data_IF_808577329906
#
_entry.id   IF_808577329906
#
_cell.length_a   1.000
_cell.length_b   1.000
_cell.length_c   1.000
_cell.angle_alpha   90.00
_cell.angle_beta   90.00
_cell.angle_gamma   90.00
#
_symmetry.space_group_name_H-M   'P 1'
#
loop_
_entity.id
_entity.type
_entity.pdbx_description
1 polymer ?
#
# COMPACT_ATOMS: atom_id res chain seq x y z
N UNK A 1 -6.07 -14.59 13.82
CA UNK A 1 -6.54 -14.14 13.65
C UNK A 1 -7.79 -13.97 12.89
N UNK A 2 -8.43 -15.55 12.40
CA UNK A 2 -9.25 -15.67 11.90
C UNK A 2 -10.21 -16.03 13.61
N UNK A 3 -10.03 -16.24 14.75
CA UNK A 3 -10.43 -16.60 16.10
C UNK A 3 -11.11 -15.27 16.27
N UNK A 4 -10.36 -13.91 16.48
CA UNK A 4 -10.53 -12.84 16.56
C UNK A 4 -11.80 -12.18 15.40
N UNK A 5 -11.95 -12.66 14.05
CA UNK A 5 -12.89 -12.12 13.10
C UNK A 5 -13.94 -12.58 13.82
N UNK A 6 -14.15 -14.43 14.08
CA UNK A 6 -15.48 -15.11 14.12
C UNK A 6 -15.74 -14.33 15.54
N UNK A 7 -15.00 -13.87 16.90
CA UNK A 7 -15.33 -13.85 18.15
C UNK A 7 -16.04 -12.15 17.91
N UNK A 8 -15.57 -11.37 16.70
CA UNK A 8 -16.11 -9.54 16.44
C UNK A 8 -17.63 -10.15 15.77
N UNK A 9 -17.47 -10.72 15.35
CA UNK A 9 -18.72 -11.08 14.00
C UNK A 9 -19.63 -11.50 14.79
N UNK A 10 -19.52 -12.86 15.76
CA UNK A 10 -20.66 -13.96 16.16
C UNK A 10 -20.74 -13.62 17.28
N UNK A 11 -19.86 -13.19 18.27
CA UNK A 11 -20.07 -12.72 19.33
C UNK A 11 -20.10 -11.08 20.06
N UNK A 12 -19.77 -10.49 19.63
CA UNK A 12 -19.71 -9.18 19.52
C UNK A 12 -20.69 -8.52 18.84
N UNK A 13 -21.04 -9.12 17.61
CA UNK A 13 -22.02 -8.84 16.57
C UNK A 13 -22.07 -7.68 15.93
N UNK A 14 -20.65 -7.08 15.24
CA UNK A 14 -20.24 -5.98 14.95
C UNK A 14 -20.74 -7.07 13.24
N UNK A 15 -20.94 -6.15 12.73
CA UNK A 15 -21.08 -6.25 11.12
C UNK A 15 -19.70 -6.32 10.54
N UNK A 16 -19.42 -6.79 9.39
CA UNK A 16 -18.23 -6.65 8.66
C UNK A 16 -17.75 -5.42 8.00
N UNK A 17 -18.52 -4.77 7.57
CA UNK A 17 -18.54 -3.56 7.25
C UNK A 17 -18.87 -2.22 8.39
N UNK A 18 -18.79 -2.32 9.64
CA UNK A 18 -18.61 -1.63 10.93
C UNK A 18 -16.95 -2.07 11.02
N UNK A 19 -16.32 -2.83 10.80
CA UNK A 19 -14.85 -3.47 10.90
C UNK A 19 -14.19 -3.05 10.59
N UNK A 20 -13.05 -2.15 11.32
CA UNK A 20 -11.66 -1.14 10.60
C UNK A 20 -10.72 -2.56 10.62
N UNK A 21 -9.73 -2.73 9.84
CA UNK A 21 -8.43 -3.77 10.60
C UNK A 21 -7.57 -2.72 9.88
N UNK A 22 -6.80 -2.57 11.35
CA UNK A 22 -5.70 -1.66 11.72
C UNK A 22 -4.56 -2.51 12.13
N UNK A 23 -3.19 -2.82 11.39
CA UNK A 23 -2.27 -3.13 11.71
C UNK A 23 -1.13 -2.63 11.70
N UNK A 24 0.13 -2.91 12.48
CA UNK A 24 1.30 -2.06 12.34
C UNK A 24 2.33 -3.17 12.38
N UNK A 25 3.18 -2.50 11.22
CA UNK A 25 4.75 -3.56 11.18
C UNK A 25 4.18 -5.24 10.70
N UNK A 26 4.86 -5.82 11.36
CA UNK A 26 4.52 -7.87 10.95
C UNK A 26 2.70 -8.14 11.39
N UNK A 27 2.32 -7.08 12.26
CA UNK A 27 0.78 -7.32 12.12
C UNK A 27 0.60 -7.15 10.66
N UNK A 28 0.71 -6.39 9.62
CA UNK A 28 0.22 -6.40 7.88
C UNK A 28 -0.15 -7.76 7.50
N UNK A 29 1.05 -8.64 7.89
CA UNK A 29 0.72 -9.97 7.57
C UNK A 29 -0.63 -10.70 7.87
N UNK A 30 -0.84 -10.43 9.17
CA UNK A 30 -2.14 -10.78 9.88
C UNK A 30 -3.26 -10.22 9.07
N UNK A 31 -3.20 -8.58 8.94
CA UNK A 31 -4.56 -7.92 8.71
C UNK A 31 -4.95 -7.79 7.01
N UNK A 32 -3.80 -8.34 6.24
CA UNK A 32 -4.10 -8.33 4.58
C UNK A 32 -4.70 -10.24 4.64
N UNK A 33 -4.45 -10.81 5.42
CA UNK A 33 -4.61 -12.22 5.37
C UNK A 33 -6.03 -12.02 6.00
N UNK A 34 -6.57 -11.58 6.76
CA UNK A 34 -7.85 -11.10 7.17
C UNK A 34 -8.86 -10.15 6.26
N UNK A 35 -8.39 -9.64 5.53
CA UNK A 35 -8.82 -8.31 4.18
C UNK A 35 -9.24 -9.27 3.10
N UNK A 36 -8.31 -10.44 2.95
CA UNK A 36 -8.80 -11.10 1.87
C UNK A 36 -9.61 -12.35 2.66
N UNK A 37 -10.12 -12.62 3.30
CA UNK A 37 -10.89 -13.95 3.91
C UNK A 37 -12.16 -13.33 3.76
N UNK A 38 -12.06 -12.15 4.83
CA UNK A 38 -13.54 -11.35 4.82
C UNK A 38 -13.54 -9.58 4.15
N UNK A 39 -13.76 -10.21 2.83
CA UNK A 39 -13.77 -9.03 1.61
C UNK A 39 -14.82 -7.84 1.91
N UNK A 40 -15.70 -8.27 3.18
CA UNK A 40 -17.01 -6.81 3.61
C UNK A 40 -16.05 -6.13 4.27
N UNK A 41 -14.96 -6.37 5.19
CA UNK A 41 -14.69 -5.46 6.19
C UNK A 41 -14.82 -4.26 5.49
N UNK A 42 -14.92 -3.40 6.09
CA UNK A 42 -14.85 -1.55 6.01
C UNK A 42 -14.06 -0.98 5.22
N UNK A 43 -12.58 -1.23 6.04
CA UNK A 43 -11.68 -0.59 5.62
C UNK A 43 -9.72 -1.34 6.08
N UNK A 44 -8.81 -1.25 5.10
CA UNK A 44 -7.54 -1.76 5.85
C UNK A 44 -6.40 -0.89 5.58
N UNK A 45 -5.95 -0.34 6.94
CA UNK A 45 -4.85 0.32 7.24
C UNK A 45 -3.76 -0.51 7.53
N UNK A 46 -2.37 0.08 6.66
CA UNK A 46 -1.57 -0.53 7.05
C UNK A 46 -0.51 0.19 7.82
N UNK A 47 0.14 0.41 8.92
CA UNK A 47 1.42 0.98 9.30
C UNK A 47 2.19 0.63 9.39
N UNK A 48 3.63 1.04 9.05
CA UNK A 48 4.74 0.71 9.14
C UNK A 48 4.99 -0.68 8.27
N UNK A 49 3.71 -1.23 7.26
CA UNK A 49 4.26 -2.54 7.20
C UNK A 49 5.13 -3.05 5.54
N UNK A 50 5.54 -4.14 5.27
CA UNK A 50 6.23 -4.24 4.10
C UNK A 50 5.64 -5.02 3.16
N UNK A 51 5.68 -5.43 1.53
CA UNK A 51 5.18 -6.31 1.32
C UNK A 51 5.94 -7.78 1.06
N UNK A 52 6.95 -7.84 1.35
CA UNK A 52 7.75 -9.41 1.60
C UNK A 52 8.91 -9.35 2.59
N UNK A 53 8.89 -10.19 3.28
CA UNK A 53 9.76 -10.82 4.30
C UNK A 53 11.52 -11.03 3.87
N UNK A 54 11.33 -11.37 2.51
CA UNK A 54 12.95 -11.92 2.39
C UNK A 54 14.13 -10.65 2.10
N UNK A 55 13.47 -9.45 1.61
CA UNK A 55 14.68 -8.27 1.28
C UNK A 55 14.96 -7.91 2.81
N UNK A 56 14.27 -7.61 4.03
CA UNK A 56 14.46 -7.67 5.25
C UNK A 56 14.98 -8.61 6.22
N UNK A 57 14.88 -9.83 5.64
CA UNK A 57 15.49 -10.93 6.11
C UNK A 57 17.09 -10.86 5.66
N UNK A 58 17.05 -10.59 4.58
CA UNK A 58 18.84 -10.81 3.73
C UNK A 58 18.99 -9.25 4.48
N UNK A 59 18.65 -8.24 4.75
CA UNK A 59 19.36 -7.23 5.42
C UNK A 59 20.37 -7.09 6.94
N UNK A 60 19.44 -8.05 7.52
CA UNK A 60 20.19 -8.19 8.99
C UNK A 60 21.06 -10.08 8.88
N UNK A 61 20.70 -10.70 8.32
CA UNK A 61 21.79 -11.69 7.74
C UNK A 61 23.07 -11.34 7.35
N UNK A 62 24.14 -12.46 7.34
CA UNK A 62 25.15 -12.51 6.44
C UNK A 62 24.69 -12.77 4.78
N UNK A 63 25.42 -11.93 3.96
CA UNK A 63 25.09 -11.90 2.62
C UNK A 63 26.16 -13.42 1.91
N UNK A 64 26.82 -14.06 2.87
CA UNK A 64 26.95 -15.76 2.70
C UNK A 64 26.09 -16.34 2.93
N UNK A 65 25.16 -16.49 3.50
CA UNK A 65 23.79 -16.82 4.02
C UNK A 65 22.47 -16.99 3.16
N UNK A 66 22.69 -15.84 2.18
CA UNK A 66 21.74 -15.35 1.11
C UNK A 66 20.99 -16.55 1.02
N UNK A 67 21.47 -17.27 0.19
CA UNK A 67 20.57 -18.34 -0.15
C UNK A 67 20.01 -19.56 0.81
N UNK A 68 20.67 -19.84 1.58
CA UNK A 68 20.26 -20.22 3.31
C UNK A 68 18.48 -19.56 3.32
N UNK A 69 19.00 -18.05 3.90
CA UNK A 69 18.01 -17.45 4.02
C UNK A 69 16.45 -17.26 3.31
N UNK A 70 17.03 -16.82 1.99
CA UNK A 70 15.50 -16.65 1.41
C UNK A 70 15.16 -18.42 0.94
N UNK A 71 16.12 -19.16 0.74
CA UNK A 71 14.92 -20.59 1.16
C UNK A 71 13.96 -21.22 1.90
N UNK A 72 14.62 -20.75 3.37
CA UNK A 72 13.81 -20.65 4.59
C UNK A 72 12.80 -19.79 4.62
N UNK A 73 13.22 -18.36 4.52
CA UNK A 73 11.96 -17.49 4.43
C UNK A 73 10.51 -17.86 3.22
N UNK A 74 10.99 -18.22 2.40
CA UNK A 74 10.37 -18.93 1.30
C UNK A 74 9.59 -20.00 1.92
N UNK A 75 10.21 -20.80 2.08
CA UNK A 75 9.58 -22.56 2.23
C UNK A 75 8.67 -22.69 4.17
N UNK A 76 9.28 -21.59 4.99
CA UNK A 76 8.65 -21.40 6.05
C UNK A 76 8.29 -20.33 7.18
N UNK A 77 8.29 -18.72 6.40
CA UNK A 77 8.08 -17.85 6.72
C UNK A 77 7.83 -17.12 5.89
N UNK A 78 6.33 -17.57 4.73
CA UNK A 78 6.59 -16.37 3.52
C UNK A 78 5.74 -15.89 4.32
N UNK A 79 5.88 -14.55 4.95
CA UNK A 79 5.13 -13.34 4.90
C UNK A 79 4.81 -12.31 3.51
N UNK A 80 3.77 -12.58 2.77
CA UNK A 80 3.63 -12.17 1.44
C UNK A 80 2.69 -11.15 1.15
N UNK A 81 2.44 -10.03 2.33
CA UNK A 81 1.52 -8.89 2.59
C UNK A 81 0.73 -8.36 1.11
N UNK A 82 2.34 -8.46 0.30
CA UNK A 82 1.71 -7.57 -0.98
C UNK A 82 1.07 -8.94 -1.67
N UNK A 83 0.91 -9.67 -1.97
CA UNK A 83 0.16 -11.09 -2.32
C UNK A 83 -1.11 -11.78 -1.96
N UNK A 84 -1.43 -11.01 -0.83
CA UNK A 84 -2.52 -11.36 -0.14
C UNK A 84 -3.37 -9.75 0.06
N UNK A 85 -2.78 -8.39 0.00
CA UNK A 85 -3.39 -7.44 0.05
C UNK A 85 -3.69 -7.07 -1.42
N UNK A 86 -3.56 -7.53 -2.57
CA UNK A 86 -3.84 -7.72 -3.81
C UNK A 86 -5.45 -8.32 -4.00
N UNK A 87 -5.52 -9.40 -3.34
CA UNK A 87 -6.90 -10.43 -2.83
C UNK A 87 -7.85 -9.13 -2.36
N UNK A 88 -7.16 -8.33 -1.73
CA UNK A 88 -8.56 -7.34 -1.02
C UNK A 88 -9.42 -6.54 -1.63
N UNK A 89 -10.30 -6.19 -2.32
CA UNK A 89 -11.36 -5.37 -3.23
C UNK A 89 -11.57 -4.31 -2.37
N UNK A 90 -11.41 -3.55 -1.01
CA UNK A 90 -12.11 -2.92 -0.56
C UNK A 90 -11.06 -1.68 -0.05
N UNK A 91 -11.16 -0.68 0.29
CA UNK A 91 -10.35 0.72 0.60
C UNK A 91 -9.05 0.28 1.83
N UNK A 92 -8.15 0.93 0.98
CA UNK A 92 -6.97 0.39 1.74
C UNK A 92 -5.93 1.93 1.67
N UNK A 93 -5.10 2.11 3.05
CA UNK A 93 -4.56 2.73 2.90
C UNK A 93 -3.17 2.53 3.90
N UNK A 94 -2.38 2.77 3.55
CA UNK A 94 -0.42 2.96 3.82
C UNK A 94 0.23 3.71 4.46
N UNK A 95 -0.06 3.67 5.81
CA UNK A 95 1.67 4.80 6.59
C UNK A 95 2.58 4.44 6.27
N UNK A 96 3.41 4.94 5.68
CA UNK A 96 4.52 5.36 5.47
C UNK A 96 5.96 5.72 6.51
N UNK A 97 5.98 5.23 7.43
CA UNK A 97 7.47 5.85 8.59
C UNK A 97 8.28 5.88 7.67
N UNK A 98 8.97 7.58 7.46
CA UNK A 98 9.94 8.41 6.58
C UNK A 98 11.65 8.10 7.27
N UNK A 99 11.13 7.57 8.35
CA UNK A 99 12.57 7.52 9.22
C UNK A 99 12.54 5.78 9.61
N UNK A 100 11.83 5.01 9.40
CA UNK A 100 11.80 3.51 9.60
C UNK A 100 13.01 3.42 9.54
N UNK A 101 13.53 3.00 10.67
CA UNK A 101 14.98 2.13 10.50
C UNK A 101 14.87 0.29 10.41
N UNK A 102 13.63 -0.35 10.28
CA UNK A 102 13.55 -1.40 10.19
C UNK A 102 12.65 -1.96 8.96
N UNK A 103 12.10 -1.76 8.18
CA UNK A 103 11.31 -1.74 7.21
C UNK A 103 12.21 -1.40 6.11
N UNK A 104 13.16 -0.34 6.10
CA UNK A 104 13.95 0.60 4.98
C UNK A 104 15.30 -1.02 5.04
N UNK A 105 15.70 -0.85 3.81
CA UNK A 105 16.39 -2.00 3.62
C UNK A 105 17.85 -1.16 3.84
N UNK A 106 18.29 -0.27 3.43
CA UNK A 106 19.57 0.94 3.00
C UNK A 106 18.78 2.20 4.02
N UNK A 107 19.83 1.96 5.06
CA UNK A 107 19.75 3.60 6.11
C UNK A 107 20.23 4.83 5.34
N UNK A 108 18.91 5.22 5.96
CA UNK A 108 18.63 6.54 5.53
C UNK A 108 18.03 6.79 4.24
N UNK A 109 17.86 5.92 3.24
CA UNK A 109 17.38 6.15 1.65
C UNK A 109 16.03 5.18 1.80
N UNK A 110 15.03 6.28 1.79
CA UNK A 110 13.82 6.36 1.90
C UNK A 110 13.13 5.50 0.73
N UNK A 111 14.08 5.31 -0.58
CA UNK A 111 13.56 4.85 -1.52
C UNK A 111 13.49 3.21 -1.25
N UNK A 112 14.34 2.54 -0.13
CA UNK A 112 14.41 1.27 0.11
C UNK A 112 12.99 0.46 1.61
N UNK A 113 12.36 1.78 1.64
CA UNK A 113 11.10 1.34 2.70
C UNK A 113 10.84 0.66 1.64
N UNK A 114 10.48 -0.63 2.30
CA UNK A 114 9.00 -1.70 2.01
C UNK A 114 8.51 -1.30 1.44
N UNK A 115 7.67 -0.56 2.10
CA UNK A 115 6.29 0.52 1.91
C UNK A 115 6.10 0.83 0.64
N UNK A 116 7.10 1.20 0.16
CA UNK A 116 7.05 1.56 -1.47
C UNK A 116 6.37 0.35 -2.47
N UNK A 117 7.25 -0.48 -1.67
CA UNK A 117 7.03 -2.13 -3.05
C UNK A 117 5.72 -2.55 -2.69
N UNK A 118 5.44 -2.33 -1.66
CA UNK A 118 4.16 -2.43 -1.05
C UNK A 118 2.94 -2.00 -1.93
N UNK A 119 2.73 -0.79 -2.04
CA UNK A 119 2.26 0.74 -2.53
C UNK A 119 2.09 0.01 -3.68
N UNK A 120 3.32 0.12 -4.75
CA UNK A 120 3.69 -0.51 -6.18
C UNK A 120 2.83 -1.50 -6.64
N UNK A 121 2.77 -2.76 -5.65
CA UNK A 121 2.06 -4.26 -5.73
C UNK A 121 0.40 -3.66 -6.06
N UNK A 122 0.05 -3.20 -5.17
CA UNK A 122 -1.55 -2.74 -4.78
C UNK A 122 -1.43 -1.95 -5.97
N UNK A 123 -1.09 -0.93 -6.49
CA UNK A 123 -1.50 0.36 -7.78
C UNK A 123 -1.41 -0.98 -8.95
N UNK A 124 -0.70 -1.79 -8.91
CA UNK A 124 -0.03 -2.29 -10.49
C UNK A 124 -1.26 -3.39 -10.42
N UNK A 125 -1.51 -4.15 -9.38
CA UNK A 125 -2.47 -4.75 -10.01
C UNK A 125 -4.26 -4.17 -9.68
N UNK A 126 -4.38 -3.07 -8.98
CA UNK A 126 -5.73 -2.51 -9.32
C UNK A 126 -5.70 -1.77 -10.65
N UNK A 127 -4.68 -1.40 -10.95
CA UNK A 127 -4.83 -0.26 -11.85
C UNK A 127 -3.97 -0.48 -13.34
N UNK A 128 -3.57 -1.78 -13.60
CA UNK A 128 -2.58 -2.14 -14.47
C UNK A 128 -2.52 -1.24 -15.96
N UNK A 129 -3.23 -0.77 -16.10
CA UNK A 129 -3.07 0.28 -17.36
C UNK A 129 -2.77 1.32 -17.10
N UNK A 130 -2.60 1.81 -16.11
CA UNK A 130 -2.17 3.27 -15.22
C UNK A 130 -0.62 3.16 -14.79
N UNK A 131 -0.46 1.74 -14.13
CA UNK A 131 1.22 1.46 -13.56
C UNK A 131 1.65 0.85 -14.91
N UNK A 132 1.71 1.58 -15.81
CA UNK A 132 2.85 0.70 -16.82
C UNK A 132 4.29 1.30 -16.03
N UNK A 133 5.22 1.00 -16.97
CA UNK A 133 6.60 1.03 -16.53
C UNK A 133 6.78 2.73 -16.25
N UNK A 134 6.40 2.93 -17.27
CA UNK A 134 6.50 4.88 -16.79
C UNK A 134 5.34 5.43 -15.67
N UNK A 135 4.40 4.94 -15.38
CA UNK A 135 3.88 4.89 -14.09
C UNK A 135 4.48 5.08 -12.99
N UNK A 136 4.89 3.69 -12.98
CA UNK A 136 5.57 3.29 -11.96
C UNK A 136 6.94 3.63 -11.33
N UNK A 137 7.64 4.62 -13.20
CA UNK A 137 8.42 5.60 -12.70
C UNK A 137 8.27 6.46 -12.01
N UNK A 138 6.97 7.57 -12.25
CA UNK A 138 6.77 8.83 -11.80
C UNK A 138 6.72 8.19 -10.45
N UNK A 139 5.67 7.85 -10.12
CA UNK A 139 5.44 6.68 -8.74
C UNK A 139 6.81 7.21 -7.69
N UNK A 140 7.62 6.26 -8.24
CA UNK A 140 9.08 5.83 -7.50
C UNK A 140 9.75 7.19 -7.71
N UNK A 141 9.79 8.13 -8.64
CA UNK A 141 10.24 9.63 -8.48
C UNK A 141 9.67 10.44 -7.18
N UNK A 142 8.19 10.18 -7.03
CA UNK A 142 7.30 10.75 -6.07
C UNK A 142 7.29 10.00 -4.65
N UNK A 143 7.60 8.72 -4.75
CA UNK A 143 8.25 7.75 -3.55
C UNK A 143 9.67 8.26 -2.97
N UNK A 144 10.76 8.90 -3.59
CA UNK A 144 11.90 9.64 -3.31
C UNK A 144 11.83 11.13 -2.80
N UNK A 145 10.85 11.33 -3.04
CA UNK A 145 10.45 12.59 -2.30
C UNK A 145 11.03 12.64 -0.81
N UNK A 146 11.32 13.36 0.03
CA UNK A 146 11.76 13.10 1.48
C UNK A 146 11.39 14.37 2.05
N UNK A 147 10.70 15.25 1.29
CA UNK A 147 9.73 16.62 2.06
C UNK A 147 8.47 16.71 1.50
N UNK A 148 7.58 17.18 1.95
CA UNK A 148 6.25 17.38 1.77
C UNK A 148 6.60 18.48 0.26
N UNK A 149 7.66 19.71 0.54
CA UNK A 149 7.95 20.29 -0.39
C UNK A 149 8.49 19.42 -2.10
N UNK A 150 9.03 18.98 -1.79
CA UNK A 150 9.32 18.13 -2.91
C UNK A 150 8.24 16.76 -3.52
N UNK A 151 8.03 16.31 -2.74
CA UNK A 151 6.45 15.59 -3.15
C UNK A 151 5.79 16.88 -4.36
N UNK A 152 5.40 17.94 -3.37
CA UNK A 152 4.69 19.05 -4.37
C UNK A 152 4.91 19.49 -5.22
N UNK A 153 6.52 19.69 -5.14
CA UNK A 153 7.13 19.48 -6.29
C UNK A 153 6.71 18.72 -7.79
N UNK A 154 7.08 17.49 -7.23
CA UNK A 154 6.78 16.31 -8.42
C UNK A 154 5.52 16.57 -8.97
N UNK A 155 4.34 16.60 -8.02
CA UNK A 155 2.82 16.41 -8.32
C UNK A 155 2.75 17.89 -9.36
N UNK A 156 3.32 19.20 -8.82
CA UNK A 156 3.21 20.34 -10.01
C UNK A 156 3.80 19.97 -11.45
N UNK A 157 4.70 19.00 -11.65
CA UNK A 157 5.49 18.81 -12.77
C UNK A 157 4.69 17.57 -13.90
N UNK A 158 3.92 17.14 -12.93
CA UNK A 158 3.08 16.15 -14.17
C UNK A 158 1.54 17.08 -13.89
N UNK A 159 1.11 18.29 -13.72
CA UNK A 159 0.29 19.27 -13.96
C UNK A 159 -0.77 18.51 -13.60
N UNK A 160 -1.09 17.51 -12.07
CA UNK A 160 -1.75 17.02 -11.27
C UNK A 160 -3.24 16.92 -11.26
N UNK A 161 -4.32 17.17 -11.70
CA UNK A 161 -5.15 17.81 -11.41
C UNK A 161 -6.41 16.71 -10.60
N UNK A 162 -6.41 16.79 -9.07
CA UNK A 162 -7.08 15.97 -8.42
C UNK A 162 -9.07 16.18 -8.74
N UNK A 163 -9.39 16.77 -9.65
CA UNK A 163 -10.71 17.08 -9.61
C UNK A 163 -10.65 16.03 -10.83
N UNK A 164 -10.10 15.93 -11.85
CA UNK A 164 -9.94 15.46 -13.03
C UNK A 164 -10.03 14.11 -12.62
N UNK A 165 -8.77 13.59 -12.17
CA UNK A 165 -8.15 12.41 -11.79
C UNK A 165 -9.66 11.79 -11.23
N UNK A 166 -10.26 12.32 -9.94
CA UNK A 166 -11.20 11.76 -9.39
C UNK A 166 -12.36 11.48 -10.23
N UNK A 167 -12.49 12.53 -11.38
CA UNK A 167 -13.88 12.07 -12.24
C UNK A 167 -14.14 11.29 -13.48
N UNK A 168 -12.31 11.00 -13.81
CA UNK A 168 -12.07 9.72 -14.58
C UNK A 168 -12.50 8.80 -13.74
N UNK A 169 -11.75 8.49 -12.93
CA UNK A 169 -11.97 7.36 -12.03
C UNK A 169 -13.62 7.04 -11.44
N UNK A 170 -14.62 7.81 -10.93
CA UNK A 170 -15.86 7.95 -10.62
C UNK A 170 -16.89 7.10 -11.96
N UNK A 171 -16.08 7.88 -13.21
CA UNK A 171 -16.91 7.72 -14.33
C UNK A 171 -16.75 6.32 -14.77
N UNK A 172 -15.59 5.60 -14.50
CA UNK A 172 -15.06 4.34 -14.79
C UNK A 172 -15.69 3.63 -13.80
N UNK A 173 -15.64 3.19 -12.85
CA UNK A 173 -16.78 2.72 -11.94
C UNK A 173 -18.12 2.56 -12.29
N UNK A 174 -18.60 3.69 -12.86
CA UNK A 174 -20.53 3.76 -13.00
C UNK A 174 -20.39 3.11 -14.15
N UNK A 175 -19.12 2.90 -15.14
CA UNK A 175 -19.82 2.31 -16.34
C UNK A 175 -19.10 0.74 -16.33
N UNK A 176 -18.13 0.68 -15.36
CA UNK A 176 -17.60 -0.85 -15.71
C UNK A 176 -17.43 -1.38 -13.93
N UNK A 177 -17.85 -0.76 -13.04
CA UNK A 177 -18.12 -1.47 -11.85
C UNK A 177 -16.84 -1.36 -10.87
N UNK A 178 -16.99 -1.85 -9.46
CA UNK A 178 -16.23 -1.48 -8.72
C UNK A 178 -14.87 -2.51 -8.27
N UNK A 179 -15.19 -3.63 -9.21
CA UNK A 179 -14.12 -4.68 -8.60
C UNK A 179 -12.93 -4.56 -9.40
N UNK A 180 -11.40 -4.59 -9.19
CA UNK A 180 -10.18 -4.90 -9.67
C UNK A 180 -10.30 -6.08 -10.32
N UNK A 181 -9.07 -5.89 -11.23
CA UNK A 181 -8.36 -4.87 -11.95
C UNK A 181 -9.27 -3.97 -12.85
N UNK A 182 -8.79 -2.85 -12.90
CA UNK A 182 -9.55 -1.77 -13.64
C UNK A 182 -8.63 -1.27 -15.02
N UNK A 183 -9.02 -1.45 -16.14
CA UNK A 183 -8.25 -1.42 -17.22
C UNK A 183 -8.59 0.29 -17.67
N UNK A 184 -8.67 1.21 -16.81
CA UNK A 184 -8.08 2.44 -16.76
C UNK A 184 -7.06 3.18 -17.10
N UNK A 185 -7.38 4.10 -18.23
CA UNK A 185 -5.86 4.29 -19.10
C UNK A 185 -5.44 3.19 -20.06
N UNK A 186 -6.19 2.60 -20.02
CA UNK A 186 -6.04 2.00 -21.86
C UNK A 186 -5.80 2.31 -23.37
N UNK A 187 -6.82 3.34 -23.44
CA UNK A 187 -7.22 4.47 -24.07
C UNK A 187 -6.74 6.29 -23.54
N UNK A 188 -5.16 6.43 -22.60
CA UNK A 188 -5.50 7.48 -22.25
C UNK A 188 -3.78 8.07 -22.86
N UNK A 189 -4.15 9.17 -23.41
CA UNK A 189 -2.48 9.72 -23.16
C UNK A 189 -1.92 9.33 -22.34
N UNK A 190 -0.07 9.43 -22.16
CA UNK A 190 0.52 9.22 -21.11
C UNK A 190 0.54 10.06 -20.07
N UNK A 191 0.40 11.27 -20.36
CA UNK A 191 0.12 12.46 -19.20
C UNK A 191 -0.91 11.99 -18.50
N UNK A 192 -1.75 11.62 -19.45
CA UNK A 192 -3.20 11.66 -18.06
C UNK A 192 -2.91 10.13 -17.66
N UNK A 193 -2.23 9.26 -17.53
CA UNK A 193 -2.01 8.17 -17.54
C UNK A 193 -0.66 8.60 -15.85
N UNK A 194 0.09 9.25 -15.97
CA UNK A 194 1.25 9.98 -15.35
C UNK A 194 0.43 10.32 -14.02
N UNK A 195 -1.12 11.66 -14.16
CA UNK A 195 -1.33 12.09 -13.53
C UNK A 195 -2.40 11.14 -12.50
N UNK A 196 -2.75 10.25 -12.80
CA UNK A 196 -3.78 9.18 -12.46
C UNK A 196 -2.80 8.37 -11.48
N UNK A 197 -1.76 8.42 -11.93
CA UNK A 197 -0.62 7.50 -10.97
C UNK A 197 -0.26 7.68 -9.92
N UNK A 198 -0.07 9.23 -10.08
CA UNK A 198 0.87 9.82 -8.46
C UNK A 198 -0.76 10.31 -8.04
N UNK A 199 -1.94 10.13 -8.59
CA UNK A 199 -2.99 11.13 -7.89
C UNK A 199 -3.74 9.89 -6.70
N UNK A 200 -2.92 8.03 -7.21
CA UNK A 200 -3.75 6.99 -6.44
C UNK A 200 -2.70 6.87 -5.40
N UNK A 201 -1.51 6.99 -5.83
CA UNK A 201 0.11 6.96 -4.89
C UNK A 201 -0.58 8.21 -3.70
N UNK A 202 -0.68 8.66 -3.88
CA UNK A 202 -1.12 9.90 -2.32
C UNK A 202 -3.17 9.43 -2.14
N UNK A 203 -3.76 9.29 -2.43
CA UNK A 203 -4.73 8.70 -2.15
C UNK A 203 -4.50 6.92 -1.30
N UNK A 204 -3.50 6.42 -1.42
CA UNK A 204 -3.21 5.05 -1.14
C UNK A 204 -2.24 5.26 -0.07
N UNK A 205 -0.95 6.11 0.07
CA UNK A 205 -0.12 6.63 0.81
C UNK A 205 -0.14 7.87 1.85
N UNK A 206 -0.19 7.78 3.01
CA UNK A 206 0.70 8.66 3.97
C UNK A 206 1.73 8.87 4.44
N UNK A 207 2.73 9.25 4.41
CA UNK A 207 4.45 9.87 4.87
C UNK A 207 3.40 10.56 6.21
N UNK A 208 4.14 9.79 7.54
CA UNK A 208 4.22 9.85 9.04
C UNK A 208 5.60 10.06 9.11
N UNK A 209 6.35 11.58 9.97
CA UNK A 209 8.10 11.48 10.29
C UNK A 209 8.09 10.75 10.85
N UNK A 210 8.51 9.27 11.38
CA UNK A 210 8.64 9.07 12.81
C UNK A 210 9.38 7.82 12.64
N UNK A 211 9.91 7.23 13.45
CA UNK A 211 10.74 6.05 13.43
C UNK A 211 10.00 4.65 13.83
N UNK A 212 10.63 3.43 13.69
CA UNK A 212 9.78 2.32 13.56
C UNK A 212 8.56 2.16 14.53
N UNK A 213 8.93 2.26 15.80
CA UNK A 213 8.40 1.89 16.94
C UNK A 213 7.74 3.01 17.72
N UNK A 214 7.33 4.17 17.23
CA UNK A 214 6.79 5.10 17.68
C UNK A 214 5.35 4.90 17.33
N UNK A 215 4.62 4.98 18.25
CA UNK A 215 3.08 4.71 18.09
C UNK A 215 2.14 6.16 17.19
N UNK A 216 1.40 5.42 16.38
CA UNK A 216 0.84 6.41 15.78
C UNK A 216 -0.38 7.19 16.14
N UNK A 217 0.19 8.50 16.08
CA UNK A 217 -0.88 9.33 17.40
C UNK A 217 -2.54 9.74 16.43
N UNK A 218 -3.68 9.61 17.46
CA UNK A 218 -4.83 9.38 16.88
C UNK A 218 -5.30 10.81 15.88
N UNK A 219 -4.39 11.68 16.15
CA UNK A 219 -4.33 12.58 14.91
C UNK A 219 -4.40 12.10 13.44
N UNK A 220 -3.38 11.63 13.42
CA UNK A 220 -2.85 10.76 12.42
C UNK A 220 -3.62 9.97 11.40
N UNK A 221 -4.24 9.37 12.09
CA UNK A 221 -4.78 8.18 11.95
C UNK A 221 -6.24 8.58 11.15
N UNK A 222 -6.62 8.22 9.81
CA UNK A 222 -7.31 8.11 8.58
C UNK A 222 -8.10 6.75 8.40
N UNK A 223 -9.24 7.39 7.92
CA UNK A 223 -10.04 6.30 7.09
C UNK A 223 -9.34 6.25 5.80
N UNK A 224 -9.23 4.67 5.04
CA UNK A 224 -8.89 5.16 3.30
C UNK A 224 -9.99 5.66 2.52
N UNK A 225 -9.15 5.88 1.72
CA UNK A 225 -9.96 6.56 0.17
C UNK A 225 -10.80 5.86 -0.43
N UNK A 226 -11.89 5.37 -1.19
CA UNK A 226 -13.06 5.02 -1.74
C UNK A 226 -13.21 6.04 -2.54
N UNK A 227 -13.41 5.63 -4.07
CA UNK A 227 -13.54 6.11 -5.51
C UNK A 227 -15.20 6.17 -5.45
#
# INVERSE_FOLDING_TARGET
MDTVMQYAIHHLNFLPEDIVLYAWSIGGFTATWAAMSYPDVSTLVLDASFDDLVPLALKVMPESWRGLVTRTVRQHLNLNNGEQLCKYEGPVLLVRRTKDEIITTVPEDIMSNRGNDLLLKLLQHRYPKIMTEEGIRVVREWLGASTPMEEASVYSRYEVEDDWCLSVLKSYKAEHGGHFPWSVGEDMEPEGRWQLALYLARKHLQNFEATHCTPLPAHEFRLPWSV
#
